data_IF_697376767055
#
_entry.id   IF_697376767055
#
_cell.length_a   1.000
_cell.length_b   1.000
_cell.length_c   1.000
_cell.angle_alpha   90.00
_cell.angle_beta   90.00
_cell.angle_gamma   90.00
#
_symmetry.space_group_name_H-M   'P 1'
#
loop_
_entity.id
_entity.type
_entity.pdbx_description
1 polymer ?
#
# COMPACT_ATOMS: atom_id res chain seq x y z
N UNK A 1 -36.85 88.35 6.16
CA UNK A 1 -37.67 87.62 6.25
C UNK A 1 -37.89 86.03 4.61
N UNK A 2 -37.24 85.30 4.99
CA UNK A 2 -37.39 84.06 4.19
C UNK A 2 -36.18 83.06 4.73
N UNK A 3 -37.33 82.05 6.05
CA UNK A 3 -36.46 80.91 5.90
C UNK A 3 -36.07 79.87 5.01
N UNK A 4 -34.71 79.28 5.29
CA UNK A 4 -34.45 78.62 4.27
C UNK A 4 -34.15 76.92 5.18
N UNK A 5 -35.05 76.28 4.63
CA UNK A 5 -35.02 74.56 5.21
C UNK A 5 -33.94 74.08 4.57
N UNK A 6 -32.74 73.60 5.07
CA UNK A 6 -31.97 72.26 4.37
C UNK A 6 -32.36 71.50 5.17
N UNK A 7 -32.97 70.50 4.75
CA UNK A 7 -33.23 68.78 5.37
C UNK A 7 -32.41 68.01 4.64
N UNK A 8 -31.23 67.34 5.81
CA UNK A 8 -30.36 66.37 5.56
C UNK A 8 -31.31 65.25 5.22
N UNK A 9 -31.13 64.41 3.88
CA UNK A 9 -31.73 63.40 4.41
C UNK A 9 -30.35 61.67 4.65
N UNK A 10 -30.76 61.66 6.14
CA UNK A 10 -29.79 60.35 6.74
C UNK A 10 -29.74 59.32 5.60
N UNK A 11 -28.93 59.19 4.61
CA UNK A 11 -28.95 57.35 3.87
C UNK A 11 -28.46 56.66 5.04
N UNK A 12 -29.34 55.43 5.48
CA UNK A 12 -28.68 54.71 5.87
C UNK A 12 -28.39 53.53 5.31
N UNK A 13 -27.15 53.60 5.36
CA UNK A 13 -26.36 52.49 4.54
C UNK A 13 -26.98 51.16 5.62
N UNK A 14 -27.43 50.28 4.74
CA UNK A 14 -27.62 48.60 5.32
C UNK A 14 -26.32 47.82 4.57
N UNK A 15 -25.40 47.20 5.76
CA UNK A 15 -24.22 46.59 5.54
C UNK A 15 -25.23 45.25 5.52
N UNK A 16 -24.99 44.58 4.17
CA UNK A 16 -25.29 43.82 3.78
C UNK A 16 -23.91 42.17 4.23
N UNK A 17 -24.35 41.86 5.35
CA UNK A 17 -23.12 41.02 6.02
C UNK A 17 -23.22 39.72 5.19
N UNK A 18 -22.55 39.82 4.26
CA UNK A 18 -22.09 38.47 3.16
C UNK A 18 -21.57 37.43 4.07
N UNK A 19 -22.95 36.49 4.58
CA UNK A 19 -22.81 35.23 5.21
C UNK A 19 -21.60 34.63 4.12
N UNK A 20 -20.36 34.27 4.52
CA UNK A 20 -19.44 33.20 3.51
C UNK A 20 -20.15 31.88 4.66
N UNK A 21 -21.01 31.28 3.30
CA UNK A 21 -20.64 30.03 3.73
C UNK A 21 -19.48 29.40 3.52
N UNK A 22 -18.85 28.52 4.83
CA UNK A 22 -18.33 28.08 4.83
C UNK A 22 -18.54 26.58 3.81
N UNK A 23 -17.36 26.46 3.02
CA UNK A 23 -17.91 25.08 2.30
C UNK A 23 -17.10 24.68 3.43
N UNK A 24 -17.73 23.44 3.93
CA UNK A 24 -17.09 22.64 5.31
C UNK A 24 -16.54 21.68 3.64
N UNK A 25 -14.51 21.68 3.70
CA UNK A 25 -14.57 20.51 3.12
C UNK A 25 -14.48 19.54 3.49
N UNK A 26 -15.08 18.53 2.39
CA UNK A 26 -15.31 17.10 3.15
C UNK A 26 -14.09 16.29 3.83
N UNK A 27 -13.90 16.08 4.76
CA UNK A 27 -12.46 15.85 5.37
C UNK A 27 -11.85 14.17 4.45
N UNK A 28 -10.29 14.94 4.00
CA UNK A 28 -9.58 14.35 3.23
C UNK A 28 -9.61 13.05 3.29
N UNK A 29 -9.83 12.25 2.52
CA UNK A 29 -10.29 10.25 2.32
C UNK A 29 -8.37 10.53 2.86
N UNK A 30 -8.46 9.23 4.27
CA UNK A 30 -7.26 9.11 4.81
C UNK A 30 -6.94 7.33 4.91
N UNK A 31 -5.87 7.29 4.67
CA UNK A 31 -5.31 5.94 4.87
C UNK A 31 -4.79 5.65 6.01
N UNK A 32 -5.13 4.11 6.99
CA UNK A 32 -4.03 3.85 7.94
C UNK A 32 -3.20 2.69 7.20
N UNK A 33 -1.69 2.98 7.59
CA UNK A 33 -1.15 1.75 6.81
C UNK A 33 -0.36 1.35 8.78
N UNK A 34 -0.79 -0.13 8.98
CA UNK A 34 0.62 -0.80 9.53
C UNK A 34 1.49 -1.22 9.13
N UNK A 35 2.62 -0.80 9.82
CA UNK A 35 3.61 -1.19 9.28
C UNK A 35 4.73 -2.61 10.29
N UNK A 36 5.13 -2.95 9.96
CA UNK A 36 6.56 -4.07 10.65
C UNK A 36 7.17 -3.25 11.38
N UNK A 37 8.28 -2.55 11.13
CA UNK A 37 9.02 -2.19 11.97
C UNK A 37 8.12 -0.52 12.93
N UNK A 38 8.78 -0.74 13.94
CA UNK A 38 8.50 0.15 15.00
C UNK A 38 8.37 1.66 14.51
N UNK A 39 9.49 1.98 14.31
CA UNK A 39 9.99 3.56 13.57
C UNK A 39 9.75 3.17 11.76
N UNK A 40 8.97 3.36 10.88
CA UNK A 40 9.07 3.47 9.93
C UNK A 40 8.50 4.69 9.07
N UNK A 41 9.33 5.44 8.09
CA UNK A 41 8.33 6.78 7.40
C UNK A 41 7.95 6.31 6.45
N UNK A 42 7.23 6.76 6.14
CA UNK A 42 5.83 6.66 5.06
C UNK A 42 6.79 6.63 3.57
N UNK A 43 6.82 5.62 3.04
CA UNK A 43 7.25 5.17 1.89
C UNK A 43 7.24 6.19 0.99
N UNK A 44 8.02 6.71 0.18
CA UNK A 44 8.33 7.78 -0.61
C UNK A 44 7.22 7.42 -1.81
N UNK A 45 7.33 5.90 -1.89
CA UNK A 45 6.01 5.65 -2.85
C UNK A 45 4.43 6.36 -2.86
N UNK A 46 4.14 6.36 -1.49
CA UNK A 46 2.95 7.04 -1.47
C UNK A 46 2.82 8.71 -2.19
N UNK A 47 3.98 9.11 -1.81
CA UNK A 47 3.84 10.88 -2.26
C UNK A 47 3.95 10.40 -3.71
N UNK A 48 4.58 9.85 -4.59
CA UNK A 48 4.87 9.97 -5.73
C UNK A 48 3.13 8.99 -6.46
N UNK A 49 2.52 8.41 -5.91
CA UNK A 49 1.75 7.45 -6.38
C UNK A 49 0.15 8.53 -6.13
N UNK A 50 0.50 9.11 -5.11
CA UNK A 50 -0.92 9.46 -4.31
C UNK A 50 -0.28 10.90 -3.98
N UNK A 51 0.18 12.13 -4.89
CA UNK A 51 0.83 13.54 -4.52
C UNK A 51 -0.32 14.55 -3.46
N UNK A 52 -1.45 13.98 -3.63
CA UNK A 52 -2.48 15.10 -3.05
C UNK A 52 -3.89 14.09 -3.16
N UNK A 53 -4.92 14.91 -2.19
CA UNK A 53 -6.35 14.07 -1.98
C UNK A 53 -6.61 13.03 -1.52
N UNK A 54 -4.96 12.36 -0.82
CA UNK A 54 -5.72 11.21 -0.19
C UNK A 54 -4.40 11.38 1.23
N UNK A 55 -4.62 11.43 2.45
CA UNK A 55 -3.88 11.78 3.82
C UNK A 55 -3.64 10.14 4.29
N UNK A 56 -2.20 9.95 4.43
CA UNK A 56 -1.94 8.61 4.70
C UNK A 56 -1.19 8.55 6.03
N UNK A 57 -1.47 8.14 6.80
CA UNK A 57 -1.14 7.29 8.64
C UNK A 57 -0.23 6.68 9.02
N UNK A 58 0.69 6.05 9.58
CA UNK A 58 1.10 4.91 9.76
C UNK A 58 1.41 4.99 11.02
N UNK A 59 1.37 3.70 11.53
CA UNK A 59 2.63 3.30 13.00
C UNK A 59 2.69 2.00 12.74
N UNK A 60 3.38 1.66 13.52
CA UNK A 60 4.76 0.50 13.33
C UNK A 60 4.12 -0.54 14.58
N UNK A 61 4.44 -2.45 14.52
CA UNK A 61 4.48 -3.02 15.44
C UNK A 61 5.59 -3.70 16.21
N UNK A 62 6.61 -2.92 15.72
CA UNK A 62 8.25 -3.52 16.39
C UNK A 62 8.37 -4.77 16.22
N UNK A 63 8.17 -5.16 14.99
CA UNK A 63 8.92 -6.29 14.24
C UNK A 63 10.28 -6.62 15.14
N UNK A 64 10.85 -7.55 14.94
CA UNK A 64 12.23 -7.71 15.94
C UNK A 64 12.86 -8.46 14.67
N UNK A 65 12.44 -9.54 13.78
CA UNK A 65 12.95 -10.10 12.54
C UNK A 65 12.16 -11.14 11.54
N UNK A 66 12.28 -11.06 10.02
CA UNK A 66 11.75 -11.37 9.17
C UNK A 66 11.59 -12.81 9.34
N UNK A 67 11.05 -13.81 10.44
CA UNK A 67 10.73 -14.88 11.04
C UNK A 67 10.05 -15.33 11.20
N UNK A 68 9.18 -16.48 11.02
CA UNK A 68 8.06 -17.20 11.75
C UNK A 68 7.78 -16.22 13.20
N UNK A 69 8.67 -16.55 14.19
CA UNK A 69 8.36 -16.13 15.06
C UNK A 69 8.92 -14.58 15.70
N UNK A 70 9.64 -13.90 14.92
CA UNK A 70 9.35 -12.74 15.31
C UNK A 70 7.82 -12.10 14.85
N UNK A 71 7.28 -12.67 13.57
CA UNK A 71 6.10 -12.19 13.30
C UNK A 71 4.88 -12.81 14.48
N UNK A 72 4.91 -13.80 14.57
CA UNK A 72 4.20 -14.25 16.02
C UNK A 72 4.16 -13.27 17.32
N UNK A 73 5.65 -12.73 17.32
CA UNK A 73 5.77 -11.92 18.54
C UNK A 73 4.84 -10.35 18.33
N UNK A 74 4.26 -10.04 17.26
CA UNK A 74 4.12 -8.87 17.13
C UNK A 74 2.38 -8.77 16.37
N UNK A 75 1.81 -9.78 16.12
CA UNK A 75 0.28 -10.31 15.30
C UNK A 75 -0.30 -9.70 16.75
N UNK A 76 -0.55 -9.76 17.74
CA UNK A 76 -1.66 -9.07 18.52
C UNK A 76 -1.59 -7.65 19.06
N UNK A 77 -0.65 -7.14 18.12
CA UNK A 77 -0.65 -5.51 18.09
C UNK A 77 -1.07 -4.69 17.30
N UNK A 78 -1.57 -5.77 16.14
CA UNK A 78 -2.55 -5.62 14.89
C UNK A 78 -3.35 -4.69 14.92
N UNK A 79 -4.60 -5.13 15.48
CA UNK A 79 -5.74 -4.87 16.44
C UNK A 79 -5.70 -3.70 17.60
N UNK A 80 -4.88 -3.46 17.94
CA UNK A 80 -4.72 -2.16 18.94
C UNK A 80 -4.41 -1.16 17.79
N UNK A 81 -3.23 -1.43 16.97
CA UNK A 81 -2.84 -0.41 15.91
C UNK A 81 -3.68 0.04 14.83
N UNK A 82 -4.39 -0.74 14.52
CA UNK A 82 -5.46 -0.48 13.50
C UNK A 82 -7.06 0.52 14.46
N UNK A 83 -6.68 0.22 15.97
CA UNK A 83 -7.96 1.34 16.68
C UNK A 83 -7.41 2.60 16.95
N UNK A 84 -5.94 2.64 17.02
CA UNK A 84 -5.54 3.60 17.00
C UNK A 84 -5.72 4.71 16.00
N UNK A 85 -5.32 4.29 14.06
CA UNK A 85 -5.38 5.10 13.45
C UNK A 85 -7.11 5.10 13.08
N UNK A 86 -7.86 4.33 13.45
CA UNK A 86 -9.21 4.44 13.49
C UNK A 86 -9.23 6.22 14.01
N UNK A 87 -9.04 6.34 15.35
CA UNK A 87 -9.18 7.33 16.33
C UNK A 87 -8.41 8.55 15.60
N UNK A 88 -7.51 8.89 14.77
CA UNK A 88 -6.55 9.47 14.00
C UNK A 88 -7.59 9.78 13.08
N UNK A 89 -8.65 9.39 12.56
CA UNK A 89 -9.33 9.18 10.97
C UNK A 89 -9.18 8.79 9.81
N UNK A 90 -8.42 7.63 10.14
CA UNK A 90 -8.36 6.58 8.99
C UNK A 90 -9.69 6.18 8.34
N UNK A 91 -9.74 6.32 6.94
CA UNK A 91 -11.17 5.46 6.93
C UNK A 91 -10.87 4.16 6.11
N UNK A 92 -9.70 4.08 5.90
CA UNK A 92 -8.96 1.88 5.39
C UNK A 92 -8.57 2.36 6.49
N UNK A 93 -8.17 0.82 6.40
CA UNK A 93 -6.53 0.23 6.99
C UNK A 93 -5.70 -1.01 6.18
N UNK A 94 -4.60 -0.51 6.24
CA UNK A 94 -4.26 -2.49 5.37
C UNK A 94 -2.82 -2.47 6.59
N UNK A 95 -2.71 -3.73 6.70
CA UNK A 95 -1.36 -4.34 7.24
C UNK A 95 -0.71 -4.83 6.06
N UNK A 96 0.61 -3.76 6.09
CA UNK A 96 1.77 -3.25 5.84
C UNK A 96 2.63 -4.91 6.19
N UNK A 97 3.95 -5.04 5.43
CA UNK A 97 5.02 -6.13 5.54
C UNK A 97 4.21 -7.48 4.95
N UNK A 98 4.38 -7.86 3.70
CA UNK A 98 4.04 -8.99 2.43
C UNK A 98 4.12 -10.12 3.75
N UNK A 99 5.32 -10.09 3.92
CA UNK A 99 5.58 -11.53 4.85
C UNK A 99 4.87 -11.89 6.11
N UNK A 100 4.93 -10.85 6.72
CA UNK A 100 4.01 -10.78 8.22
C UNK A 100 2.59 -11.12 7.69
N UNK A 101 1.69 -10.57 6.45
CA UNK A 101 0.44 -11.22 6.46
C UNK A 101 0.38 -12.31 5.52
N UNK A 102 1.51 -12.94 4.97
CA UNK A 102 1.22 -14.28 4.13
C UNK A 102 2.06 -15.57 4.95
N UNK A 103 2.51 -15.06 5.88
CA UNK A 103 3.26 -16.57 6.50
C UNK A 103 2.93 -17.78 7.15
N UNK A 104 1.62 -17.39 7.57
CA UNK A 104 0.52 -18.70 7.97
C UNK A 104 -0.45 -19.06 6.52
N UNK A 105 -0.42 -18.57 5.23
CA UNK A 105 -1.00 -18.96 4.23
C UNK A 105 -1.81 -18.09 3.97
N UNK A 106 -3.04 -18.35 3.36
CA UNK A 106 -4.13 -17.62 2.98
C UNK A 106 -5.22 -17.28 3.76
N UNK A 107 -5.62 -18.01 4.68
CA UNK A 107 -6.97 -18.41 5.25
C UNK A 107 -6.24 -17.41 6.42
N UNK A 108 -5.17 -17.49 6.85
CA UNK A 108 -4.69 -16.60 8.14
C UNK A 108 -4.71 -14.90 7.45
N UNK A 109 -3.84 -14.46 6.37
CA UNK A 109 -3.83 -13.40 5.73
C UNK A 109 -5.35 -13.27 5.97
N UNK A 110 -6.75 -13.67 5.27
CA UNK A 110 -7.59 -13.45 5.15
C UNK A 110 -8.27 -12.93 6.42
N UNK A 111 -7.84 -14.08 7.65
CA UNK A 111 -8.38 -13.34 9.39
C UNK A 111 -7.62 -12.65 9.90
N UNK A 112 -6.97 -12.23 9.19
CA UNK A 112 -6.35 -10.99 9.38
C UNK A 112 -6.88 -9.73 9.33
N UNK A 113 -7.23 -9.35 8.18
CA UNK A 113 -7.86 -8.37 7.60
C UNK A 113 -9.23 -7.90 7.77
N UNK A 114 -10.06 -9.34 8.47
CA UNK A 114 -11.32 -9.31 8.75
C UNK A 114 -11.26 -9.22 10.43
N UNK A 115 -10.25 -9.65 10.77
CA UNK A 115 -10.53 -9.21 12.47
C UNK A 115 -10.05 -7.49 12.74
N UNK A 116 -9.44 -7.14 11.83
CA UNK A 116 -9.08 -5.97 11.71
C UNK A 116 -10.38 -5.07 11.14
N UNK A 117 -10.89 -5.70 10.65
CA UNK A 117 -12.56 -4.63 10.17
C UNK A 117 -13.73 -5.11 11.19
N UNK A 118 -13.50 -6.16 11.75
CA UNK A 118 -14.47 -6.47 12.86
C UNK A 118 -13.99 -5.38 13.92
N UNK A 119 -12.89 -5.31 14.34
CA UNK A 119 -12.78 -4.27 15.42
C UNK A 119 -12.88 -2.75 15.29
N UNK A 120 -12.48 -2.34 13.78
CA UNK A 120 -12.69 -0.95 13.61
C UNK A 120 -13.85 -0.45 13.15
N UNK A 121 -14.87 -1.78 12.42
CA UNK A 121 -15.77 -1.15 11.41
C UNK A 121 -15.58 -0.94 10.25
N UNK A 122 -14.27 -0.44 9.84
CA UNK A 122 -13.84 0.05 8.67
C UNK A 122 -13.26 -1.40 7.60
N UNK A 123 -12.78 -0.71 6.42
CA UNK A 123 -12.61 -1.44 5.44
C UNK A 123 -11.18 -1.79 5.60
N UNK A 124 -10.95 -3.32 5.90
CA UNK A 124 -9.20 -3.89 5.49
C UNK A 124 -9.13 -4.51 4.83
N UNK A 125 -7.57 -4.33 4.39
CA UNK A 125 -6.92 -5.12 3.93
C UNK A 125 -5.61 -5.64 4.15
N UNK A 126 -4.61 -6.37 3.00
CA UNK A 126 -3.06 -6.20 3.85
C UNK A 126 -2.55 -6.42 2.66
N UNK A 127 -0.70 -6.15 2.67
CA UNK A 127 -0.22 -5.99 1.66
C UNK A 127 -0.33 -7.04 0.94
N UNK A 128 -0.22 -8.55 1.13
CA UNK A 128 -0.59 -10.14 0.39
C UNK A 128 -1.41 -9.66 0.00
N UNK A 129 -2.53 -9.03 0.04
CA UNK A 129 -3.64 -8.97 -0.82
C UNK A 129 -3.28 -7.72 -2.51
N UNK A 130 -2.85 -6.73 -2.02
CA UNK A 130 -2.57 -5.98 -3.10
C UNK A 130 -1.76 -6.94 -4.34
N UNK A 131 -0.64 -8.24 -3.53
CA UNK A 131 -0.08 -8.89 -4.91
C UNK A 131 -1.02 -9.84 -5.24
N UNK A 132 -2.04 -10.51 -4.88
CA UNK A 132 -2.81 -11.26 -5.22
C UNK A 132 -4.00 -10.67 -5.99
N UNK A 133 -4.42 -9.43 -6.11
CA UNK A 133 -5.53 -8.72 -7.29
C UNK A 133 -4.19 -8.47 -7.96
N UNK A 134 -2.87 -7.73 -7.80
CA UNK A 134 -2.27 -7.18 -8.70
C UNK A 134 -1.97 -8.43 -9.70
N UNK A 135 -1.46 -9.55 -9.28
CA UNK A 135 -1.10 -10.59 -10.13
C UNK A 135 -2.92 -11.19 -10.99
N UNK A 136 -3.61 -11.29 -10.17
CA UNK A 136 -5.24 -11.30 -11.13
C UNK A 136 -5.32 -10.10 -12.11
N UNK A 137 -4.86 -8.95 -12.03
CA UNK A 137 -5.17 -7.97 -12.31
C UNK A 137 -4.41 -8.38 -13.98
N UNK A 138 -2.87 -8.60 -13.70
CA UNK A 138 -2.34 -8.85 -14.63
C UNK A 138 -2.75 -10.40 -15.64
N UNK A 139 -3.60 -10.72 -15.11
CA UNK A 139 -4.07 -12.10 -15.87
C UNK A 139 -2.66 -13.11 -15.88
N UNK A 140 -2.09 -12.95 -14.63
CA UNK A 140 -0.84 -13.89 -14.39
C UNK A 140 -1.64 -15.58 -13.52
N UNK A 141 -0.89 -16.63 -14.19
CA UNK A 141 -0.90 -17.41 -14.19
C UNK A 141 0.43 -18.67 -13.03
N UNK A 142 1.14 -18.00 -13.87
CA UNK A 142 2.62 -18.42 -14.09
C UNK A 142 3.51 -17.80 -13.26
N UNK A 143 4.42 -17.88 -12.21
CA UNK A 143 4.79 -16.64 -11.88
C UNK A 143 6.37 -16.59 -11.58
N UNK A 144 7.41 -16.23 -11.72
CA UNK A 144 8.35 -15.70 -11.40
C UNK A 144 8.72 -14.82 -10.16
N UNK A 145 9.28 -14.89 -9.00
CA UNK A 145 9.01 -15.02 -7.66
C UNK A 145 10.44 -14.16 -7.60
N UNK A 146 10.92 -13.18 -7.07
CA UNK A 146 12.29 -12.58 -6.60
C UNK A 146 11.76 -12.14 -4.90
N UNK A 147 12.37 -12.37 -4.35
CA UNK A 147 11.95 -11.97 -2.87
C UNK A 147 13.52 -11.32 -1.91
N UNK A 148 13.22 -11.05 -1.29
CA UNK A 148 14.34 -10.05 -0.04
C UNK A 148 14.60 -11.60 0.75
N UNK A 149 13.63 -12.35 1.11
CA UNK A 149 13.78 -13.23 2.29
C UNK A 149 14.94 -14.32 2.17
N UNK A 150 14.77 -15.01 3.05
CA UNK A 150 15.75 -16.34 3.08
C UNK A 150 14.63 -17.95 2.86
N UNK A 151 15.35 -18.33 2.46
CA UNK A 151 14.88 -19.96 1.69
C UNK A 151 13.23 -20.14 2.74
N UNK A 152 13.41 -20.43 3.53
CA UNK A 152 12.22 -20.86 4.55
C UNK A 152 10.41 -19.50 4.17
N UNK A 153 11.06 -18.17 4.74
CA UNK A 153 9.83 -17.28 4.21
C UNK A 153 9.89 -17.10 2.51
N UNK A 154 10.79 -17.33 1.92
CA UNK A 154 10.30 -17.36 0.38
C UNK A 154 9.65 -18.84 0.20
N UNK A 155 9.71 -20.03 0.83
CA UNK A 155 9.23 -21.11 1.02
C UNK A 155 7.79 -20.85 1.04
N UNK A 156 7.26 -20.24 2.56
CA UNK A 156 5.86 -19.65 2.74
C UNK A 156 5.14 -18.54 1.88
N UNK A 157 5.73 -17.74 1.32
CA UNK A 157 5.61 -16.85 -0.07
C UNK A 157 4.58 -18.17 -1.36
N UNK A 158 5.83 -19.06 -1.75
CA UNK A 158 5.30 -19.90 -2.54
C UNK A 158 4.39 -20.65 -2.41
N UNK A 159 4.08 -21.31 -0.79
CA UNK A 159 3.02 -21.96 -0.62
C UNK A 159 1.52 -21.35 -0.41
N UNK A 160 1.89 -20.02 -0.36
CA UNK A 160 0.78 -18.76 -0.02
C UNK A 160 0.22 -18.59 -1.73
N UNK A 161 1.01 -18.57 -2.53
CA UNK A 161 0.89 -17.93 -3.92
C UNK A 161 0.34 -19.41 -4.25
N UNK A 162 0.21 -20.62 -3.97
CA UNK A 162 -0.31 -22.01 -4.76
C UNK A 162 -1.63 -21.77 -4.57
N UNK A 163 -1.82 -21.70 -2.74
CA UNK A 163 -3.16 -21.32 -2.20
C UNK A 163 -4.09 -19.93 -2.55
N UNK A 164 -3.73 -19.35 -2.95
CA UNK A 164 -4.33 -18.30 -4.22
C UNK A 164 -4.14 -18.31 -5.48
N UNK A 165 -4.44 -20.05 -5.86
CA UNK A 165 -4.25 -20.09 -7.30
C UNK A 165 -3.44 -19.88 -8.43
N UNK A 166 -1.95 -19.79 -8.01
CA UNK A 166 -1.07 -18.97 -8.94
C UNK A 166 0.07 -20.32 -8.96
N UNK A 167 0.40 -20.88 -10.35
CA UNK A 167 1.83 -21.68 -9.97
C UNK A 167 2.94 -21.02 -10.26
N UNK A 168 3.89 -21.09 -9.07
CA UNK A 168 5.14 -20.64 -9.08
C UNK A 168 6.20 -21.56 -9.62
N UNK A 169 6.46 -21.04 -10.84
CA UNK A 169 7.53 -21.64 -12.16
C UNK A 169 9.10 -21.35 -11.35
N UNK A 170 9.65 -20.45 -10.55
CA UNK A 170 10.88 -20.08 -10.33
C UNK A 170 10.47 -19.74 -8.78
N UNK A 171 11.38 -19.53 -7.84
CA UNK A 171 11.47 -18.23 -6.80
C UNK A 171 12.72 -18.37 -6.45
N UNK A 172 13.60 -17.19 -6.26
CA UNK A 172 14.98 -16.87 -5.60
C UNK A 172 14.44 -15.53 -4.69
N UNK A 173 15.16 -15.85 -3.54
CA UNK A 173 15.73 -14.74 -2.36
C UNK A 173 16.94 -14.65 -2.65
N UNK A 174 17.36 -13.07 -1.67
CA UNK A 174 18.41 -12.47 -1.29
C UNK A 174 18.93 -13.00 -0.12
N UNK A 175 18.16 -13.90 0.75
CA UNK A 175 18.59 -14.42 2.06
C UNK A 175 18.83 -13.19 3.11
N UNK A 176 18.01 -12.16 3.52
CA UNK A 176 17.83 -11.19 4.01
C UNK A 176 16.85 -11.60 5.24
N UNK A 177 17.35 -11.18 6.81
CA UNK A 177 16.46 -11.85 7.84
C UNK A 177 16.07 -10.02 8.39
N UNK A 178 16.73 -9.10 8.24
CA UNK A 178 16.26 -7.72 8.44
C UNK A 178 16.54 -7.10 7.70
N UNK A 179 16.75 -5.75 8.36
CA UNK A 179 17.22 -4.44 7.18
C UNK A 179 17.85 -4.89 5.90
N UNK A 180 16.94 -4.01 4.81
CA UNK A 180 17.32 -4.41 3.52
C UNK A 180 18.69 -3.60 3.59
N UNK A 181 20.03 -4.17 2.66
CA UNK A 181 21.73 -3.66 2.44
C UNK A 181 20.69 -2.70 1.08
N UNK A 182 21.57 -1.52 1.26
CA UNK A 182 21.83 -0.18 0.28
C UNK A 182 22.06 -1.43 -1.21
N UNK A 183 23.39 -2.15 -0.87
CA UNK A 183 23.69 -3.48 -2.01
C UNK A 183 22.56 -4.12 -2.77
N UNK A 184 21.38 -4.59 -1.60
CA UNK A 184 20.38 -5.36 -1.87
C UNK A 184 19.22 -4.65 -3.04
N UNK A 185 19.44 -3.32 -2.34
CA UNK A 185 18.32 -2.28 -3.20
C UNK A 185 19.04 -1.68 -4.68
N UNK A 186 20.33 -1.41 -4.62
CA UNK A 186 20.72 -0.93 -5.96
C UNK A 186 20.77 -2.49 -6.94
N UNK A 187 21.63 -3.71 -6.52
CA UNK A 187 21.23 -4.52 -7.91
C UNK A 187 20.17 -5.00 -7.95
N UNK A 188 18.86 -4.81 -7.05
CA UNK A 188 17.26 -5.85 -7.32
C UNK A 188 16.79 -5.51 -8.48
N UNK A 189 16.94 -4.62 -9.38
CA UNK A 189 16.68 -4.74 -11.14
C UNK A 189 17.38 -6.12 -11.55
N UNK A 190 18.67 -5.77 -11.64
CA UNK A 190 19.57 -6.96 -12.12
C UNK A 190 19.01 -8.48 -11.71
N UNK A 191 18.72 -8.42 -10.33
CA UNK A 191 18.49 -9.60 -9.35
C UNK A 191 17.18 -9.86 -10.08
N UNK A 192 15.87 -9.26 -10.04
CA UNK A 192 14.61 -9.69 -10.52
C UNK A 192 14.09 -10.02 -11.64
N UNK A 193 15.30 -9.65 -12.72
CA UNK A 193 15.22 -10.13 -14.25
C UNK A 193 15.75 -11.08 -14.44
N UNK A 194 16.71 -11.50 -13.44
CA UNK A 194 17.71 -12.59 -13.79
C UNK A 194 16.03 -13.67 -13.51
N UNK A 195 15.83 -13.46 -11.93
CA UNK A 195 15.01 -14.05 -11.73
C UNK A 195 14.02 -15.02 -13.00
N UNK A 196 13.42 -13.87 -13.84
CA UNK A 196 12.46 -14.49 -14.90
C UNK A 196 12.96 -14.78 -15.99
N UNK A 197 14.12 -14.27 -16.50
CA UNK A 197 15.20 -15.04 -17.54
C UNK A 197 15.38 -16.58 -17.34
N UNK A 198 15.12 -16.36 -15.71
CA UNK A 198 15.71 -18.20 -15.92
C UNK A 198 14.46 -18.67 -15.40
N UNK A 199 13.52 -18.47 -15.68
CA UNK A 199 11.84 -19.07 -15.53
C UNK A 199 10.89 -18.30 -16.79
N UNK A 200 11.46 -18.99 -18.41
CA UNK A 200 11.17 -18.05 -19.50
C UNK A 200 9.33 -18.19 -19.61
N UNK A 201 8.64 -19.41 -18.91
CA UNK A 201 7.60 -20.18 -19.21
C UNK A 201 6.82 -18.74 -17.78
N UNK A 202 7.31 -18.44 -17.18
CA UNK A 202 6.39 -16.83 -15.99
C UNK A 202 6.11 -16.04 -17.18
N UNK A 203 4.49 -16.21 -16.88
CA UNK A 203 3.83 -14.90 -17.86
C UNK A 203 4.00 -13.45 -16.94
N UNK A 204 3.95 -13.94 -15.08
CA UNK A 204 3.78 -12.35 -14.88
C UNK A 204 5.83 -12.70 -13.74
N UNK A 205 6.02 -11.54 -13.37
CA UNK A 205 7.27 -11.28 -12.44
C UNK A 205 6.64 -10.76 -10.96
N UNK A 206 6.50 -11.11 -10.03
CA UNK A 206 6.57 -10.85 -8.34
C UNK A 206 7.83 -10.40 -7.90
N UNK A 207 7.86 -8.66 -7.25
CA UNK A 207 9.35 -8.45 -6.33
C UNK A 207 8.23 -8.79 -5.08
N UNK A 208 9.08 -9.30 -4.18
CA UNK A 208 8.11 -9.39 -2.86
C UNK A 208 8.87 -8.99 -1.37
N UNK A 209 8.80 -7.83 -0.94
CA UNK A 209 9.27 -7.68 0.42
C UNK A 209 8.49 -6.29 0.53
N UNK A 210 8.11 -5.98 1.23
CA UNK A 210 7.46 -4.48 1.88
C UNK A 210 8.56 -3.06 1.88
N UNK A 211 10.03 -3.55 2.08
CA UNK A 211 11.19 -2.70 2.37
C UNK A 211 11.72 -2.39 1.44
N UNK A 212 11.54 -2.98 0.19
CA UNK A 212 12.31 -3.01 -1.72
C UNK A 212 11.38 -1.75 -1.94
N UNK A 213 11.67 -0.76 -2.16
CA UNK A 213 11.59 0.35 -3.13
C UNK A 213 11.68 -0.46 -4.53
N UNK A 214 10.55 -0.20 -5.06
CA UNK A 214 10.21 -1.00 -6.79
C UNK A 214 9.43 -0.22 -7.47
N UNK A 215 9.15 0.64 -6.55
CA UNK A 215 8.17 1.80 -8.11
C UNK A 215 8.74 2.48 -8.65
N UNK A 216 9.92 2.76 -9.20
CA UNK A 216 10.86 3.24 -10.26
C UNK A 216 11.03 2.20 -10.69
N UNK A 217 11.48 0.91 -10.80
CA UNK A 217 11.95 -0.32 -11.29
C UNK A 217 10.48 -1.17 -12.20
N UNK A 218 9.66 -0.78 -11.77
CA UNK A 218 8.22 -1.40 -12.56
C UNK A 218 8.33 -1.49 -14.22
N UNK A 219 8.27 -0.53 -14.78
CA UNK A 219 8.97 -0.01 -16.13
C UNK A 219 9.73 -0.19 -16.93
N UNK A 220 11.16 -0.19 -16.05
CA UNK A 220 12.35 -0.62 -16.50
C UNK A 220 12.47 -2.46 -16.45
N UNK A 221 11.42 -2.85 -15.60
CA UNK A 221 11.54 -4.78 -15.63
C UNK A 221 10.47 -5.11 -15.88
N UNK A 222 9.25 -4.70 -16.77
CA UNK A 222 8.33 -4.64 -17.38
C UNK A 222 9.02 -4.65 -19.00
N UNK A 223 9.82 -3.87 -19.11
CA UNK A 223 10.46 -3.24 -20.81
C UNK A 223 11.58 -4.44 -20.71
N UNK A 224 12.66 -4.86 -20.06
CA UNK A 224 13.50 -6.02 -20.16
C UNK A 224 12.56 -7.52 -19.93
N UNK A 225 11.71 -7.76 -19.05
CA UNK A 225 11.04 -9.55 -18.51
C UNK A 225 9.84 -9.58 -20.01
N UNK A 226 9.71 -8.42 -20.49
CA UNK A 226 8.23 -8.65 -21.96
C UNK A 226 6.95 -9.13 -21.02
N UNK A 227 7.02 -9.31 -19.29
CA UNK A 227 5.75 -9.44 -19.02
C UNK A 227 5.20 -8.24 -17.67
N UNK A 228 4.36 -8.54 -17.32
CA UNK A 228 3.60 -7.32 -16.02
C UNK A 228 4.25 -7.81 -15.13
N UNK A 229 4.90 -6.93 -13.81
CA UNK A 229 5.48 -6.93 -12.70
C UNK A 229 4.84 -6.31 -11.69
N UNK A 230 4.30 -7.52 -10.78
CA UNK A 230 3.92 -7.05 -9.46
C UNK A 230 4.80 -6.82 -8.37
N UNK A 231 4.41 -5.44 -7.35
CA UNK A 231 5.49 -6.01 -6.55
C UNK A 231 5.06 -5.47 -4.61
N UNK A 232 5.18 -5.58 -3.90
CA UNK A 232 4.70 -5.24 -2.21
C UNK A 232 4.59 -4.18 -2.22
N UNK A 233 5.33 -3.09 -2.64
CA UNK A 233 4.97 -1.51 -1.86
C UNK A 233 4.06 -0.66 -2.69
N UNK A 234 4.10 -0.76 -4.35
CA UNK A 234 3.52 -0.37 -4.99
C UNK A 234 2.25 -0.82 -5.23
N UNK A 235 1.59 -2.59 -4.94
CA UNK A 235 0.49 -3.15 -5.40
C UNK A 235 -0.46 -2.99 -4.08
N UNK A 236 0.49 -3.03 -2.83
CA UNK A 236 -0.08 -2.83 -1.21
C UNK A 236 -0.64 -1.39 -1.13
N UNK A 237 -0.30 -0.27 -1.40
CA UNK A 237 -0.52 1.26 -1.89
C UNK A 237 -1.93 1.44 -2.74
N UNK A 238 -1.53 0.66 -3.94
CA UNK A 238 -3.16 0.72 -4.79
C UNK A 238 -4.23 0.01 -4.32
N UNK A 239 -3.63 -1.45 -3.62
CA UNK A 239 -4.97 -1.96 -2.97
C UNK A 239 -6.26 -1.32 -2.03
N UNK A 240 -5.20 -0.31 -0.87
CA UNK A 240 -5.86 0.16 0.28
C UNK A 240 -6.38 1.04 -0.55
N UNK A 241 -5.97 2.25 -1.57
CA UNK A 241 -6.49 2.90 -2.12
C UNK A 241 -7.95 2.81 -2.79
N UNK A 242 -8.11 1.82 -3.62
CA UNK A 242 -9.04 1.17 -3.71
C UNK A 242 -10.17 1.08 -2.97
N UNK A 243 -9.98 0.79 -1.32
CA UNK A 243 -11.30 0.75 -0.58
C UNK A 243 -11.72 1.90 -0.19
N UNK A 244 -11.10 2.99 -0.49
CA UNK A 244 -11.44 4.15 -0.11
C UNK A 244 -12.84 4.75 -1.50
N UNK A 245 -12.83 3.82 -1.97
CA UNK A 245 -13.73 4.52 -3.37
C UNK A 245 -13.31 5.56 -4.32
N UNK A 246 -12.43 5.68 -4.58
CA UNK A 246 -11.62 6.93 -5.18
C UNK A 246 -10.61 6.13 -6.33
N UNK A 247 -10.40 6.59 -7.69
CA UNK A 247 -9.67 6.11 -8.40
C UNK A 247 -8.80 5.70 -7.78
N UNK A 248 -7.92 4.72 -7.81
CA UNK A 248 -6.15 3.99 -7.62
C UNK A 248 -5.04 3.75 -8.61
N UNK A 249 -5.69 4.41 -9.57
CA UNK A 249 -4.93 4.37 -11.08
C UNK A 249 -3.44 5.28 -11.12
N UNK A 250 -2.52 4.55 -11.17
CA UNK A 250 -1.19 5.29 -11.36
C UNK A 250 -0.83 4.79 -12.82
N UNK A 251 -0.09 6.25 -13.56
CA UNK A 251 0.20 6.26 -14.81
C UNK A 251 1.42 6.15 -14.67
N UNK A 252 2.09 5.75 -15.66
CA UNK A 252 3.92 6.18 -15.76
C UNK A 252 4.68 4.97 -14.46
N UNK A 253 4.26 3.73 -13.91
CA UNK A 253 4.81 2.71 -13.03
C UNK A 253 4.07 1.78 -13.59
N UNK A 254 4.09 1.01 -14.87
CA UNK A 254 3.98 -0.15 -14.95
C UNK A 254 2.33 -0.45 -15.18
N UNK A 255 2.46 -1.58 -15.68
CA UNK A 255 1.12 -1.86 -16.82
C UNK A 255 -0.06 -2.16 -15.76
N UNK A 256 0.30 -2.92 -14.48
CA UNK A 256 -1.16 -3.20 -13.84
C UNK A 256 -1.43 -2.13 -13.14
N UNK A 257 -1.20 -1.00 -12.37
CA UNK A 257 -1.23 -0.18 -11.58
C UNK A 257 -1.97 1.60 -12.35
N UNK A 258 -1.84 1.18 -14.08
CA UNK A 258 -2.04 2.18 -14.95
C UNK A 258 -3.81 1.10 -15.34
N UNK A 259 -4.16 0.11 -14.89
CA UNK A 259 -5.48 -0.26 -15.03
C UNK A 259 -6.42 0.16 -14.07
N UNK A 260 -5.81 0.05 -12.66
CA UNK A 260 -6.07 0.82 -10.97
C UNK A 260 -7.93 1.18 -11.48
#
# INVERSE_FOLDING_TARGET
MTNSRREFLKIASAGAAVARLGVSATPEPTVGLIFPPANYPMPPEVHKMYPSGIRFLGTGVGLPSMTPEGYDSVIDKIVPSALELQRQGANVISVFGSSLTFYKGAAFNKQLSDAVTKATGLPATTQSNGLIEGLRLAGARRIAVATAYNEEVTGRLVAFLHESGFEVVKAKGLGISLNIPKAAQDGLLEFSAGVKESAPSADALLVSCGGLHTLDLLVPLETRCKVPVVSSQPHGLWNVVKLLGVSARVEGYGSVLARG
#
